data_IF_921025849582
#
_entry.id   IF_921025849582
#
_cell.length_a   1.000
_cell.length_b   1.000
_cell.length_c   1.000
_cell.angle_alpha   90.00
_cell.angle_beta   90.00
_cell.angle_gamma   90.00
#
_symmetry.space_group_name_H-M   'P 1'
#
loop_
_entity.id
_entity.type
_entity.pdbx_description
1 polymer ?
#
# COMPACT_ATOMS: atom_id res chain seq x y z
N UNK A 1 -1.31 64.70 -73.25
CA UNK A 1 -0.15 64.21 -73.63
C UNK A 1 0.78 64.68 -72.65
N UNK A 2 1.66 63.15 -72.27
CA UNK A 2 3.19 63.13 -71.77
C UNK A 2 2.97 64.17 -70.37
N UNK A 3 3.60 63.43 -69.25
CA UNK A 3 4.49 62.44 -68.85
C UNK A 3 5.59 62.46 -67.59
N UNK A 4 5.69 61.55 -67.26
CA UNK A 4 7.19 61.54 -66.13
C UNK A 4 6.77 62.47 -64.69
N UNK A 5 7.35 61.65 -63.79
CA UNK A 5 8.48 62.16 -63.22
C UNK A 5 8.26 61.22 -61.65
N UNK A 6 8.76 59.96 -61.18
CA UNK A 6 10.09 59.92 -60.62
C UNK A 6 10.78 60.54 -59.33
N UNK A 7 10.12 59.44 -57.97
CA UNK A 7 10.91 58.18 -57.95
C UNK A 7 11.61 59.13 -56.21
N UNK A 8 10.95 58.54 -54.87
CA UNK A 8 11.86 58.55 -53.68
C UNK A 8 12.26 59.69 -53.27
N UNK A 9 12.08 59.68 -51.65
CA UNK A 9 12.94 58.67 -50.51
C UNK A 9 12.36 59.49 -49.72
N UNK A 10 11.65 58.97 -48.43
CA UNK A 10 12.26 59.26 -47.04
C UNK A 10 12.03 57.76 -46.16
N UNK A 11 12.64 57.12 -45.74
CA UNK A 11 13.17 56.57 -44.47
C UNK A 11 12.66 56.84 -43.25
N UNK A 12 11.58 56.15 -42.58
CA UNK A 12 11.30 56.49 -41.24
C UNK A 12 11.17 54.88 -39.95
N UNK A 13 12.40 54.95 -39.98
CA UNK A 13 12.32 53.98 -38.69
C UNK A 13 11.75 54.29 -37.36
N UNK A 14 11.05 53.75 -36.90
CA UNK A 14 10.61 53.20 -35.11
C UNK A 14 9.82 54.57 -34.71
N UNK A 15 8.63 53.59 -34.59
CA UNK A 15 7.33 54.12 -33.63
C UNK A 15 7.55 53.89 -32.15
N UNK A 16 7.82 54.59 -31.70
CA UNK A 16 6.80 54.99 -30.43
C UNK A 16 6.17 54.35 -29.74
N UNK A 17 6.20 53.37 -28.78
CA UNK A 17 4.96 52.78 -28.07
C UNK A 17 5.64 52.90 -26.35
N UNK A 18 6.20 53.71 -25.49
CA UNK A 18 5.00 54.14 -24.09
C UNK A 18 4.19 53.43 -23.89
N UNK A 19 5.06 52.99 -22.52
CA UNK A 19 4.51 53.17 -20.99
C UNK A 19 3.28 52.11 -20.73
N UNK A 20 3.28 52.53 -19.23
CA UNK A 20 2.45 51.97 -18.03
C UNK A 20 2.58 49.97 -18.06
N UNK A 21 2.87 49.85 -16.20
CA UNK A 21 2.77 50.58 -15.11
C UNK A 21 1.61 49.11 -14.77
N UNK A 22 2.08 48.72 -13.42
CA UNK A 22 0.97 48.00 -12.70
C UNK A 22 1.15 47.26 -11.69
N UNK A 23 1.57 47.41 -10.67
CA UNK A 23 2.06 45.89 -9.87
C UNK A 23 0.78 45.01 -9.36
N UNK A 24 1.46 43.74 -8.80
CA UNK A 24 1.27 42.98 -7.31
C UNK A 24 2.36 42.58 -7.22
N UNK A 25 2.58 42.37 -5.99
CA UNK A 25 3.48 41.35 -5.00
C UNK A 25 2.55 40.58 -4.26
N UNK A 26 2.35 39.54 -5.08
CA UNK A 26 1.33 38.33 -4.23
C UNK A 26 2.39 37.06 -3.78
N UNK A 27 2.68 37.28 -2.56
CA UNK A 27 3.11 36.14 -1.72
C UNK A 27 2.51 34.85 -1.71
N UNK A 28 3.47 34.11 -1.86
CA UNK A 28 2.59 32.45 -1.75
C UNK A 28 4.52 32.01 -1.16
N UNK A 29 4.45 31.83 0.38
CA UNK A 29 5.65 30.69 0.73
C UNK A 29 5.36 29.39 0.29
N UNK A 30 5.91 29.03 -0.54
CA UNK A 30 6.60 27.62 -1.07
C UNK A 30 7.63 27.05 0.73
N UNK A 31 6.94 26.67 1.54
CA UNK A 31 7.41 25.80 2.41
C UNK A 31 8.22 24.50 1.98
N UNK A 32 9.66 24.46 1.72
CA UNK A 32 9.71 22.83 1.41
C UNK A 32 8.78 21.77 1.75
N UNK A 33 8.68 21.01 1.48
CA UNK A 33 8.09 19.49 1.71
C UNK A 33 8.86 19.35 2.15
N UNK A 34 9.19 19.03 3.47
CA UNK A 34 9.74 18.24 4.62
C UNK A 34 9.47 16.73 4.02
N UNK A 35 10.34 16.01 2.94
CA UNK A 35 10.90 14.76 2.71
C UNK A 35 11.39 14.30 3.87
N UNK A 36 10.23 13.53 4.29
CA UNK A 36 10.56 13.14 6.21
C UNK A 36 11.64 11.72 5.63
N UNK A 37 12.45 11.95 6.46
CA UNK A 37 13.27 11.18 6.29
C UNK A 37 13.39 9.79 6.62
N UNK A 38 13.82 9.24 5.03
CA UNK A 38 13.94 7.90 4.37
C UNK A 38 14.39 7.02 5.45
N UNK A 39 13.94 6.59 6.96
CA UNK A 39 14.88 5.79 7.33
C UNK A 39 15.05 4.00 6.86
N UNK A 40 16.51 3.91 6.63
CA UNK A 40 17.28 3.16 6.42
C UNK A 40 17.02 1.89 6.32
N UNK A 41 16.35 1.43 5.41
CA UNK A 41 15.50 -0.26 5.70
C UNK A 41 14.92 -0.61 4.08
N UNK A 42 15.67 -1.52 3.10
CA UNK A 42 15.14 -1.88 2.11
C UNK A 42 13.88 -2.66 1.80
N UNK A 43 12.82 -2.21 1.00
CA UNK A 43 11.51 -2.48 0.99
C UNK A 43 10.73 -1.55 0.72
N UNK A 44 10.55 -0.26 0.26
CA UNK A 44 9.77 0.87 -0.33
C UNK A 44 9.33 0.47 -1.58
N UNK A 45 7.83 -0.31 -1.56
CA UNK A 45 7.42 -0.40 -2.81
C UNK A 45 5.93 -0.04 -2.67
N UNK A 46 5.44 1.06 -2.26
CA UNK A 46 3.93 1.95 -2.78
C UNK A 46 3.00 1.28 -2.50
N UNK A 47 1.94 1.82 -1.84
CA UNK A 47 0.94 2.25 -1.84
C UNK A 47 -0.37 3.52 -1.28
N UNK A 48 -0.58 3.87 -2.04
CA UNK A 48 -0.94 5.48 -1.35
C UNK A 48 -1.34 5.88 -0.76
N UNK A 49 -1.61 7.06 0.10
CA UNK A 49 -1.95 7.87 1.19
C UNK A 49 -1.87 6.98 2.52
N UNK A 50 -0.67 6.36 3.45
CA UNK A 50 -0.90 5.75 4.12
C UNK A 50 -0.57 4.28 4.61
N UNK A 51 -0.21 3.14 2.98
CA UNK A 51 0.52 2.42 3.30
C UNK A 51 1.87 2.62 3.52
N UNK A 52 2.38 2.72 4.52
CA UNK A 52 3.52 2.75 5.28
C UNK A 52 3.76 0.78 5.61
N UNK A 53 4.43 0.33 3.87
CA UNK A 53 4.87 -1.14 4.07
C UNK A 53 6.34 -0.98 5.35
N UNK A 54 5.64 -1.22 6.88
CA UNK A 54 6.56 -1.40 8.05
C UNK A 54 7.49 -2.76 7.75
N UNK A 55 8.45 -2.58 7.19
CA UNK A 55 9.51 -3.91 6.89
C UNK A 55 10.06 -4.47 7.92
N UNK A 56 9.35 -5.88 8.25
CA UNK A 56 9.49 -6.67 9.63
C UNK A 56 10.50 -8.11 8.97
N UNK A 57 10.86 -8.37 9.25
CA UNK A 57 12.24 -9.56 8.83
C UNK A 57 12.23 -10.14 10.38
N UNK A 58 11.16 -11.46 10.37
CA UNK A 58 11.35 -12.60 10.84
C UNK A 58 11.67 -13.96 10.86
N UNK A 59 13.13 -14.25 11.29
CA UNK A 59 12.87 -15.94 10.99
C UNK A 59 13.10 -16.79 12.21
N UNK A 60 11.45 -17.44 12.29
CA UNK A 60 11.31 -18.24 13.33
C UNK A 60 10.45 -19.50 12.43
N UNK A 61 10.45 -20.33 13.12
CA UNK A 61 9.80 -21.93 12.94
C UNK A 61 8.43 -21.57 12.25
N UNK A 62 7.49 -20.69 12.62
CA UNK A 62 6.43 -20.92 12.22
C UNK A 62 5.86 -19.44 12.78
N UNK A 63 5.32 -18.60 11.41
CA UNK A 63 5.09 -17.32 11.42
C UNK A 63 6.00 -16.26 10.57
N UNK A 64 7.28 -16.62 10.44
CA UNK A 64 8.18 -15.53 9.25
C UNK A 64 7.38 -14.76 8.83
N UNK A 65 7.34 -13.73 8.56
CA UNK A 65 6.55 -12.66 7.60
C UNK A 65 7.98 -12.01 6.93
N UNK A 66 7.87 -11.69 5.60
CA UNK A 66 8.79 -10.73 4.40
C UNK A 66 8.11 -9.62 4.15
N UNK A 67 8.51 -8.45 4.90
CA UNK A 67 7.97 -7.19 4.37
C UNK A 67 7.12 -7.20 5.54
N UNK A 68 6.42 -6.02 5.67
CA UNK A 68 5.52 -5.47 6.28
C UNK A 68 4.26 -5.53 5.77
N UNK A 69 3.16 -4.72 6.75
CA UNK A 69 1.92 -5.16 6.19
C UNK A 69 1.43 -4.59 5.10
N UNK A 70 0.65 -5.61 3.80
CA UNK A 70 0.17 -5.63 2.69
C UNK A 70 -0.92 -5.02 2.15
N UNK A 71 -1.47 -4.19 1.23
CA UNK A 71 -2.65 -3.54 1.14
C UNK A 71 -3.25 -2.37 2.10
N UNK A 72 -4.35 -2.27 2.17
CA UNK A 72 -5.10 -1.31 2.25
C UNK A 72 -4.94 -0.99 4.05
N UNK A 73 -4.72 -0.13 5.00
CA UNK A 73 -5.41 0.31 5.79
C UNK A 73 -6.85 0.39 5.85
N UNK A 74 -7.36 -0.34 6.90
CA UNK A 74 -8.81 -0.24 6.93
C UNK A 74 -9.09 0.30 8.58
N UNK A 75 -10.31 1.02 8.77
CA UNK A 75 -10.48 1.86 10.12
C UNK A 75 -9.81 3.09 10.53
N UNK A 76 -10.13 3.16 12.03
CA UNK A 76 -9.71 4.74 12.21
C UNK A 76 -8.16 4.38 12.71
N UNK A 77 -7.71 5.53 12.95
CA UNK A 77 -6.42 5.93 13.16
C UNK A 77 -5.76 5.43 15.01
N UNK A 78 -5.09 3.92 14.78
CA UNK A 78 -4.36 3.58 16.30
C UNK A 78 -2.92 4.54 16.07
N UNK A 79 -2.38 4.67 17.33
CA UNK A 79 -1.14 4.90 16.83
C UNK A 79 -0.24 3.88 15.96
N UNK A 80 0.45 4.75 15.70
CA UNK A 80 1.65 3.65 15.12
C UNK A 80 2.87 3.18 15.80
N UNK A 81 2.99 2.69 16.68
CA UNK A 81 3.61 2.23 17.64
C UNK A 81 2.84 1.15 18.30
N UNK A 82 1.23 1.08 17.50
CA UNK A 82 0.32 -0.26 18.09
C UNK A 82 0.45 -0.77 17.00
N UNK A 83 0.62 -0.27 16.05
CA UNK A 83 0.70 -0.81 14.34
C UNK A 83 1.64 -1.50 14.70
N UNK A 84 2.92 -0.95 14.93
CA UNK A 84 4.58 -1.62 14.96
C UNK A 84 4.76 -2.71 15.97
N UNK A 85 3.94 -2.18 17.16
CA UNK A 85 4.17 -3.86 17.95
C UNK A 85 3.38 -4.99 17.39
N UNK A 86 1.67 -4.81 16.92
CA UNK A 86 1.50 -6.12 16.47
C UNK A 86 1.96 -6.55 14.75
N UNK A 87 2.67 -5.94 14.29
CA UNK A 87 3.64 -6.21 13.60
C UNK A 87 5.08 -7.07 13.94
N UNK A 88 5.57 -6.57 14.99
CA UNK A 88 6.72 -7.39 15.41
C UNK A 88 6.80 -7.94 16.54
N UNK A 89 5.31 -8.69 16.39
CA UNK A 89 4.92 -9.64 17.79
C UNK A 89 3.83 -10.61 17.25
N UNK A 90 4.21 -11.43 16.19
CA UNK A 90 3.56 -12.40 15.31
C UNK A 90 2.71 -13.79 16.73
N UNK A 91 1.82 -13.44 16.04
CA UNK A 91 0.55 -14.47 16.76
C UNK A 91 0.21 -15.76 15.85
N UNK A 92 -0.35 -16.69 16.53
CA UNK A 92 -0.60 -17.79 15.90
C UNK A 92 -2.00 -17.36 15.21
N UNK A 93 -2.05 -17.27 13.89
CA UNK A 93 -3.65 -17.04 13.07
C UNK A 93 -4.81 -17.98 13.37
N UNK A 94 -5.73 -17.75 13.51
CA UNK A 94 -7.12 -18.05 13.79
C UNK A 94 -7.68 -18.37 11.75
N UNK A 95 -8.11 -18.69 11.99
CA UNK A 95 -9.01 -18.92 10.55
C UNK A 95 -10.61 -19.04 10.72
N UNK A 96 -11.19 -18.13 10.51
CA UNK A 96 -12.79 -17.88 11.03
C UNK A 96 -13.56 -17.47 10.14
N UNK A 97 -14.78 -18.57 9.36
CA UNK A 97 -15.84 -18.40 8.80
C UNK A 97 -16.76 -17.56 9.52
N UNK A 98 -16.23 -15.87 9.39
CA UNK A 98 -16.77 -14.94 9.91
C UNK A 98 -16.42 -14.06 8.64
N UNK A 99 -17.01 -12.74 8.51
CA UNK A 99 -16.81 -11.86 7.75
C UNK A 99 -16.23 -10.71 9.05
N UNK A 100 -14.90 -10.87 8.55
CA UNK A 100 -14.33 -9.53 9.50
C UNK A 100 -13.99 -8.22 9.01
N UNK A 101 -14.36 -7.22 9.70
CA UNK A 101 -14.43 -5.95 9.00
C UNK A 101 -14.37 -4.84 10.25
N UNK A 102 -14.13 -3.86 10.32
CA UNK A 102 -14.17 -2.76 11.36
C UNK A 102 -15.58 -2.54 11.59
N UNK A 103 -15.90 -2.28 12.59
CA UNK A 103 -17.22 -2.00 13.76
C UNK A 103 -17.38 -3.80 14.10
N UNK A 104 -16.71 -4.28 13.48
CA UNK A 104 -17.28 -5.77 14.15
C UNK A 104 -16.72 -6.06 15.59
N UNK A 105 -17.73 -6.82 16.25
CA UNK A 105 -17.56 -7.70 17.79
C UNK A 105 -16.91 -8.73 17.53
N UNK A 106 -15.75 -8.70 18.22
CA UNK A 106 -14.69 -10.18 18.04
C UNK A 106 -15.35 -11.08 19.18
N UNK A 107 -15.30 -12.06 18.97
CA UNK A 107 -15.93 -13.15 19.83
C UNK A 107 -15.36 -13.77 20.95
N UNK A 108 -15.80 -13.94 22.30
CA UNK A 108 -15.49 -14.56 23.31
C UNK A 108 -13.98 -15.58 22.97
N UNK A 109 -13.98 -16.37 21.91
CA UNK A 109 -13.66 -17.39 21.72
C UNK A 109 -12.71 -17.29 20.53
N UNK A 110 -12.62 -15.76 20.51
CA UNK A 110 -10.61 -15.35 19.85
C UNK A 110 -10.23 -15.15 20.50
N UNK A 111 -8.90 -15.39 20.78
CA UNK A 111 -7.84 -14.94 21.87
C UNK A 111 -7.41 -13.92 21.06
N UNK A 112 -7.26 -12.55 22.19
CA UNK A 112 -6.30 -10.78 22.01
C UNK A 112 -5.35 -11.14 22.84
N UNK A 113 -4.58 -10.31 21.78
CA UNK A 113 -3.24 -10.50 22.83
C UNK A 113 -3.10 -8.79 22.89
N UNK A 114 -2.49 -8.48 24.17
CA UNK A 114 -2.58 -7.17 24.69
C UNK A 114 -1.22 -6.86 23.78
N UNK A 115 -1.26 -5.32 23.65
CA UNK A 115 -0.27 -4.42 22.55
C UNK A 115 0.31 -3.51 23.81
N UNK A 116 1.74 -3.84 24.13
CA UNK A 116 2.52 -3.20 25.12
C UNK A 116 2.70 -1.85 25.02
N UNK A 117 2.61 -1.19 25.77
CA UNK A 117 2.25 0.59 25.77
C UNK A 117 1.57 0.98 25.01
N UNK A 118 0.29 -0.06 24.91
CA UNK A 118 -0.49 0.66 24.56
C UNK A 118 -2.20 -0.33 25.41
N UNK A 119 -2.53 0.26 25.92
CA UNK A 119 -3.63 -0.40 26.95
C UNK A 119 -5.28 0.01 26.70
N UNK A 120 -5.28 0.44 25.39
CA UNK A 120 -6.74 0.50 24.95
C UNK A 120 -7.19 -0.52 24.26
N UNK A 121 -6.15 -1.06 23.36
CA UNK A 121 -6.01 -2.18 22.19
C UNK A 121 -5.69 -3.17 22.70
N UNK A 122 -6.11 -4.17 21.89
CA UNK A 122 -5.61 -5.56 21.62
C UNK A 122 -5.33 -6.22 20.35
N UNK A 123 -4.46 -7.12 19.60
CA UNK A 123 -4.64 -7.30 18.53
C UNK A 123 -4.84 -8.88 18.38
N UNK A 124 -5.44 -9.61 17.05
CA UNK A 124 -4.94 -11.23 16.96
C UNK A 124 -4.82 -11.33 15.20
N UNK A 125 -4.45 -12.29 14.96
CA UNK A 125 -4.53 -12.49 13.44
C UNK A 125 -5.63 -13.44 13.17
N UNK A 126 -5.75 -13.43 12.12
CA UNK A 126 -7.09 -13.82 11.27
C UNK A 126 -7.03 -13.62 9.84
N UNK A 127 -7.34 -14.75 9.20
CA UNK A 127 -7.66 -14.62 7.62
C UNK A 127 -6.37 -14.32 7.02
N UNK A 128 -4.99 -14.61 7.19
CA UNK A 128 -3.95 -13.86 6.72
C UNK A 128 -4.06 -12.16 7.35
N UNK A 129 -4.37 -11.58 7.93
CA UNK A 129 -4.51 -9.95 8.14
C UNK A 129 -4.71 -10.14 9.92
N UNK A 130 -3.86 -8.86 10.01
CA UNK A 130 -4.07 -9.03 12.00
C UNK A 130 -5.31 -7.55 11.63
N UNK A 131 -5.75 -7.78 13.44
CA UNK A 131 -6.89 -7.07 13.28
C UNK A 131 -6.51 -6.12 14.58
N UNK A 132 -6.99 -5.25 14.61
CA UNK A 132 -6.86 -4.70 16.08
C UNK A 132 -8.15 -3.55 16.59
N UNK A 133 -8.35 -4.20 17.91
CA UNK A 133 -9.63 -4.61 18.74
C UNK A 133 -9.29 -3.47 19.58
N UNK A 134 -10.63 -2.83 20.12
CA UNK A 134 -10.64 -1.91 21.13
C UNK A 134 -11.04 -2.69 22.40
N UNK A 135 -10.44 -2.51 23.65
CA UNK A 135 -10.72 -3.80 24.58
C UNK A 135 -11.47 -3.09 25.30
N UNK A 136 -12.50 -1.69 25.24
CA UNK A 136 -13.61 -1.47 25.85
C UNK A 136 -14.98 -1.50 25.27
N UNK A 137 -14.83 -2.25 24.02
CA UNK A 137 -15.99 -2.78 23.26
C UNK A 137 -15.64 -4.33 22.85
N UNK A 138 -14.32 -4.48 22.43
CA UNK A 138 -14.32 -5.66 21.62
C UNK A 138 -14.64 -5.62 20.52
N UNK A 139 -15.10 -4.48 20.05
CA UNK A 139 -14.72 -4.16 18.55
C UNK A 139 -13.46 -4.05 17.67
N UNK A 140 -13.43 -4.62 16.49
CA UNK A 140 -12.40 -4.66 15.70
C UNK A 140 -12.50 -3.10 14.77
N UNK A 141 -11.06 -1.98 15.39
CA UNK A 141 -11.26 -0.95 14.72
C UNK A 141 -10.20 -0.40 14.01
N UNK A 142 -9.53 -1.07 13.54
CA UNK A 142 -8.10 -1.35 12.80
C UNK A 142 -7.58 -2.54 12.00
N UNK A 143 -7.43 -2.40 10.66
CA UNK A 143 -6.46 -3.82 10.20
C UNK A 143 -5.62 -3.25 9.18
N UNK A 144 -4.26 -2.93 9.86
CA UNK A 144 -3.33 -2.22 9.37
C UNK A 144 -2.80 -3.51 8.21
N UNK A 145 -2.94 -4.09 7.31
CA UNK A 145 -3.38 -4.75 6.43
C UNK A 145 -2.72 -6.24 6.10
N UNK A 146 -2.31 -7.18 5.05
CA UNK A 146 -2.36 -8.53 5.21
C UNK A 146 -0.77 -8.86 4.96
N UNK A 147 -0.34 -9.89 5.84
CA UNK A 147 0.66 -10.83 6.41
C UNK A 147 1.32 -11.41 5.29
N UNK A 148 2.55 -11.17 5.02
CA UNK A 148 3.44 -12.27 3.92
C UNK A 148 4.25 -13.06 4.61
N UNK A 149 3.52 -14.54 4.22
CA UNK A 149 4.56 -15.46 4.93
C UNK A 149 6.03 -15.86 4.08
N UNK A 150 6.83 -15.76 5.07
CA UNK A 150 7.86 -15.85 4.07
C UNK A 150 8.38 -17.16 3.64
N UNK A 151 7.63 -18.38 4.34
CA UNK A 151 7.38 -20.09 3.93
C UNK A 151 6.71 -19.80 2.94
N UNK A 152 5.47 -18.94 2.66
CA UNK A 152 4.89 -19.30 1.39
C UNK A 152 5.61 -18.54 0.11
N UNK A 153 6.13 -17.43 0.60
CA UNK A 153 6.98 -17.06 -0.68
C UNK A 153 8.03 -17.27 -1.17
N UNK A 154 8.91 -18.24 -0.20
CA UNK A 154 9.66 -19.88 -0.60
C UNK A 154 9.54 -20.28 -1.33
N UNK A 155 8.10 -20.89 -0.57
CA UNK A 155 6.79 -21.89 -1.53
C UNK A 155 7.20 -21.83 -3.16
N UNK A 156 6.18 -20.46 -3.34
CA UNK A 156 6.00 -19.98 -4.63
C UNK A 156 7.46 -19.98 -5.75
N UNK A 157 8.41 -18.77 -4.98
CA UNK A 157 9.37 -19.14 -5.77
C UNK A 157 10.14 -20.86 -6.30
N UNK A 158 9.54 -21.41 -5.62
CA UNK A 158 10.70 -22.84 -5.61
C UNK A 158 9.61 -23.63 -6.66
N UNK A 159 8.21 -23.33 -7.09
CA UNK A 159 6.64 -24.00 -7.49
C UNK A 159 6.41 -22.77 -8.42
N UNK A 160 7.12 -22.94 -9.29
CA UNK A 160 6.35 -22.47 -10.84
C UNK A 160 5.63 -22.83 -11.39
N UNK A 161 4.57 -21.77 -11.65
CA UNK A 161 3.58 -22.49 -12.67
C UNK A 161 2.86 -21.57 -13.77
N UNK A 162 2.02 -22.12 -14.97
CA UNK A 162 1.56 -21.68 -16.00
C UNK A 162 1.81 -20.13 -15.77
N UNK A 163 1.80 -19.53 -16.76
CA UNK A 163 1.94 -17.73 -16.07
C UNK A 163 0.40 -17.05 -16.61
N UNK A 164 -0.14 -15.70 -16.00
CA UNK A 164 -0.77 -15.55 -16.95
C UNK A 164 -0.48 -14.25 -17.20
N UNK A 165 -0.94 -13.56 -18.20
CA UNK A 165 -0.61 -11.85 -18.68
C UNK A 165 -1.58 -11.37 -18.55
N UNK A 166 -1.44 -10.53 -18.00
CA UNK A 166 -2.48 -9.27 -17.63
C UNK A 166 -1.63 -8.16 -17.74
N UNK A 167 -2.92 -6.91 -18.47
CA UNK A 167 -2.83 -5.97 -18.94
C UNK A 167 -2.57 -5.07 -17.58
N UNK A 168 -1.83 -4.10 -17.81
CA UNK A 168 -1.46 -3.11 -16.41
C UNK A 168 -0.29 -3.48 -15.15
N UNK A 169 0.11 -2.97 -14.78
CA UNK A 169 0.53 -3.07 -13.33
C UNK A 169 -0.07 -3.56 -12.09
N UNK A 170 -0.06 -5.00 -11.83
CA UNK A 170 0.04 -6.19 -10.79
C UNK A 170 1.17 -5.40 -9.26
N UNK A 171 0.21 -5.05 -8.36
CA UNK A 171 0.85 -4.67 -7.18
C UNK A 171 0.12 -4.92 -6.07
N UNK A 172 0.38 -5.28 -4.79
CA UNK A 172 -0.19 -5.06 -3.82
C UNK A 172 -1.32 -4.80 -3.25
N UNK A 173 -2.34 -5.24 -2.78
CA UNK A 173 -3.98 -4.63 -3.26
C UNK A 173 -5.07 -5.09 -4.54
N UNK A 174 -4.17 -5.58 -5.49
CA UNK A 174 -4.79 -5.87 -6.60
C UNK A 174 -5.91 -6.73 -6.84
N UNK A 175 -6.58 -7.08 -7.00
CA UNK A 175 -7.87 -8.43 -6.61
C UNK A 175 -7.24 -8.89 -8.35
N UNK A 176 -7.43 -10.07 -7.86
CA UNK A 176 -7.72 -11.30 -9.10
C UNK A 176 -9.37 -11.15 -9.61
N UNK A 177 -9.30 -11.49 -10.43
CA UNK A 177 -10.63 -11.87 -11.55
C UNK A 177 -10.94 -13.63 -10.94
N UNK A 178 -12.42 -13.88 -10.20
CA UNK A 178 -12.78 -15.14 -10.25
C UNK A 178 -11.72 -16.45 -11.48
N UNK A 179 -12.03 -15.77 -13.02
CA UNK A 179 -11.68 -17.27 -14.08
C UNK A 179 -10.72 -17.11 -13.87
N UNK A 180 -9.75 -16.30 -12.91
CA UNK A 180 -7.69 -16.82 -12.88
C UNK A 180 -7.69 -18.14 -11.87
N UNK A 181 -6.91 -18.47 -12.79
CA UNK A 181 -6.82 -20.14 -11.72
C UNK A 181 -5.66 -19.92 -10.97
N UNK A 182 -6.00 -19.98 -9.64
CA UNK A 182 -4.81 -19.90 -8.64
C UNK A 182 -4.72 -21.54 -8.09
N UNK A 183 -3.14 -21.58 -7.78
CA UNK A 183 -3.07 -22.58 -6.73
C UNK A 183 -2.50 -21.93 -5.02
N UNK A 184 -3.38 -23.34 -4.58
CA UNK A 184 -3.29 -23.10 -3.15
C UNK A 184 -2.03 -23.31 -2.03
N UNK A 185 -1.43 -22.68 -1.06
CA UNK A 185 -0.09 -22.92 -0.96
C UNK A 185 -0.11 -23.77 0.31
N UNK A 186 0.53 -25.27 0.20
CA UNK A 186 -0.11 -26.36 1.00
C UNK A 186 0.22 -25.90 2.63
N UNK A 187 1.20 -25.56 2.72
CA UNK A 187 1.60 -25.35 4.02
C UNK A 187 1.07 -23.22 4.55
N UNK A 188 0.07 -23.09 3.73
CA UNK A 188 -0.24 -21.69 4.43
C UNK A 188 -1.23 -21.47 4.22
N UNK A 189 -1.97 -21.95 5.12
CA UNK A 189 -3.91 -21.87 4.20
C UNK A 189 -4.11 -20.46 4.62
N UNK A 190 -5.47 -20.43 3.76
CA UNK A 190 -5.62 -18.99 3.35
C UNK A 190 -5.17 -18.19 2.17
N UNK A 191 -4.00 -19.06 2.18
CA UNK A 191 -3.07 -18.21 0.99
C UNK A 191 -3.06 -19.25 -0.69
N UNK A 192 -3.07 -18.21 -1.54
CA UNK A 192 -2.84 -18.86 -2.94
C UNK A 192 -1.76 -18.67 -3.78
N UNK A 193 -1.62 -18.96 -4.49
CA UNK A 193 -0.37 -18.34 -5.74
C UNK A 193 -0.72 -18.56 -6.89
N UNK A 194 -0.51 -17.46 -7.80
CA UNK A 194 -0.30 -17.46 -9.33
C UNK A 194 0.86 -16.65 -9.94
N UNK A 195 1.15 -17.10 -11.25
CA UNK A 195 2.64 -16.18 -12.18
C UNK A 195 1.61 -15.19 -12.76
N UNK A 196 1.94 -14.07 -13.00
CA UNK A 196 1.40 -13.02 -13.27
C UNK A 196 2.65 -12.30 -14.31
N UNK A 197 3.04 -12.35 -15.53
CA UNK A 197 3.68 -11.58 -16.05
C UNK A 197 5.29 -12.28 -15.79
N UNK A 198 5.09 -13.18 -15.73
CA UNK A 198 6.53 -14.18 -15.27
C UNK A 198 7.19 -13.96 -13.84
N UNK A 199 6.13 -13.41 -12.95
CA UNK A 199 6.61 -13.05 -11.27
C UNK A 199 5.66 -13.93 -10.84
N UNK A 200 6.47 -14.43 -9.71
CA UNK A 200 5.59 -15.35 -8.71
C UNK A 200 4.43 -13.84 -8.16
N UNK A 201 3.27 -14.18 -7.91
CA UNK A 201 2.26 -13.35 -7.33
C UNK A 201 1.37 -14.21 -5.89
N UNK A 202 1.85 -13.71 -4.80
CA UNK A 202 1.01 -14.42 -3.40
C UNK A 202 -0.29 -13.38 -3.31
N UNK A 203 -1.45 -14.00 -2.95
CA UNK A 203 -2.38 -13.59 -2.94
C UNK A 203 -3.40 -14.31 -1.42
N UNK A 204 -4.31 -13.78 -1.02
CA UNK A 204 -5.43 -14.21 -0.24
C UNK A 204 -6.26 -14.64 -0.57
N UNK A 205 -6.50 -16.13 -0.69
CA UNK A 205 -7.76 -17.17 -1.62
C UNK A 205 -8.72 -16.74 -1.34
N UNK A 206 -9.16 -15.91 -0.37
CA UNK A 206 -10.70 -15.43 0.10
C UNK A 206 -11.25 -14.50 -0.89
N UNK A 207 -10.12 -13.15 -0.53
CA UNK A 207 -10.87 -12.14 -1.32
C UNK A 207 -9.83 -12.14 -2.86
N UNK A 208 -8.97 -13.11 -3.19
CA UNK A 208 -8.31 -13.16 -4.25
C UNK A 208 -7.25 -11.52 -4.61
N UNK A 209 -6.96 -11.22 -3.33
CA UNK A 209 -6.45 -9.89 -3.50
C UNK A 209 -4.54 -10.48 -3.39
N UNK A 210 -3.88 -9.56 -4.44
CA UNK A 210 -2.77 -9.85 -4.13
C UNK A 210 -2.03 -9.09 -2.82
N UNK A 211 -0.70 -10.19 -1.89
CA UNK A 211 -0.86 -9.37 -0.72
C UNK A 211 1.14 -9.54 -1.66
N UNK A 212 1.44 -10.05 -2.19
CA UNK A 212 2.70 -9.50 -2.26
C UNK A 212 3.30 -10.16 -3.84
N UNK A 213 4.25 -9.85 -4.51
CA UNK A 213 4.78 -9.99 -6.55
C UNK A 213 6.16 -9.78 -6.14
N UNK A 214 6.93 -10.57 -6.67
CA UNK A 214 8.24 -10.19 -6.63
C UNK A 214 8.77 -8.94 -7.83
#
# INVERSE_FOLDING_TARGET
MRGLRTQQEKVTNMRKLLLAGVAVLSLAAAAPALAQDAATGAGAAIGATNGATLGFIFGGPIGAIVGGFSGAVIGSTVADAAVEYAGNHPVEQVYLDADLDVGVNVGSDVTLYPIEGDADHSYFYANGRVWIVANSSGEIVASPGYVVPETAVVYVKSNPTASVTIDGDVTPGFVLDANVDVVNVPDARGYAYVYVNDRPALLDARSRTVIWIE
#
